data_IF_220412314751
#
_entry.id   IF_220412314751
#
_cell.length_a   1.000
_cell.length_b   1.000
_cell.length_c   1.000
_cell.angle_alpha   90.00
_cell.angle_beta   90.00
_cell.angle_gamma   90.00
#
_symmetry.space_group_name_H-M   'P 1'
#
loop_
_entity.id
_entity.type
_entity.pdbx_description
1 polymer ?
#
# COMPACT_ATOMS: atom_id res chain seq x y z
N UNK A 1 -12.63 7.42 -11.30
CA UNK A 1 -12.39 5.65 -11.36
C UNK A 1 -10.91 6.49 -11.88
N UNK A 2 -10.33 7.64 -12.74
CA UNK A 2 -9.43 7.46 -13.46
C UNK A 2 -8.22 8.28 -12.34
N UNK A 3 -9.29 8.94 -11.19
CA UNK A 3 -8.42 9.70 -10.22
C UNK A 3 -7.50 9.15 -9.05
N UNK A 4 -8.59 7.92 -8.81
CA UNK A 4 -8.20 6.94 -8.02
C UNK A 4 -7.41 6.50 -8.24
N UNK A 5 -6.94 5.72 -9.44
CA UNK A 5 -5.71 5.25 -10.43
C UNK A 5 -4.60 5.63 -10.13
N UNK A 6 -4.48 6.96 -10.71
CA UNK A 6 -3.44 8.26 -10.50
C UNK A 6 -2.90 8.04 -9.30
N UNK A 7 -3.54 8.37 -7.95
CA UNK A 7 -3.21 8.21 -6.90
C UNK A 7 -2.44 7.17 -6.08
N UNK A 8 -2.91 5.82 -6.42
CA UNK A 8 -2.91 4.26 -6.48
C UNK A 8 -1.35 4.85 -7.17
N UNK A 9 -0.84 5.13 -8.08
CA UNK A 9 0.30 4.96 -9.50
C UNK A 9 1.51 6.17 -8.38
N UNK A 10 0.89 7.22 -8.02
CA UNK A 10 1.73 7.81 -7.45
C UNK A 10 2.60 7.71 -5.96
N UNK A 11 1.31 7.26 -5.28
CA UNK A 11 1.73 6.42 -3.98
C UNK A 11 2.82 5.28 -4.12
N UNK A 12 2.92 4.53 -4.86
CA UNK A 12 3.15 3.48 -5.25
C UNK A 12 4.87 3.75 -5.39
N UNK A 13 4.83 5.19 -6.22
CA UNK A 13 5.86 5.60 -7.13
C UNK A 13 6.77 6.68 -5.49
N UNK A 14 6.53 7.23 -5.07
CA UNK A 14 6.73 7.62 -3.59
C UNK A 14 7.19 6.97 -2.61
N UNK A 15 6.50 5.52 -2.34
CA UNK A 15 6.88 4.92 -1.40
C UNK A 15 7.74 4.04 -1.99
N UNK A 16 7.93 3.95 -3.08
CA UNK A 16 9.24 3.18 -3.58
C UNK A 16 9.97 3.72 -3.76
N UNK A 17 10.24 5.27 -3.87
CA UNK A 17 11.54 6.54 -3.66
C UNK A 17 11.93 6.15 -2.49
N UNK A 18 11.20 6.38 -1.33
CA UNK A 18 11.70 6.60 0.56
C UNK A 18 12.10 5.48 0.77
N UNK A 19 11.64 3.94 0.48
CA UNK A 19 12.36 2.69 0.49
C UNK A 19 13.26 3.06 0.44
N UNK A 20 13.68 3.06 -1.34
CA UNK A 20 15.11 3.05 -1.52
C UNK A 20 16.44 4.23 -1.48
N UNK A 21 15.75 5.55 -1.19
CA UNK A 21 16.98 6.29 -0.50
C UNK A 21 16.86 5.96 0.78
N UNK A 22 16.28 5.32 1.83
CA UNK A 22 15.72 5.45 3.62
C UNK A 22 17.10 4.11 3.73
N UNK A 23 17.32 3.06 2.41
CA UNK A 23 18.04 1.99 2.47
C UNK A 23 19.23 1.55 1.73
N UNK A 24 19.75 2.91 1.31
CA UNK A 24 20.55 2.78 0.09
C UNK A 24 22.03 1.94 -0.03
N UNK A 25 22.30 1.34 1.84
CA UNK A 25 23.26 0.88 1.46
C UNK A 25 22.95 -0.39 2.60
N UNK A 26 21.60 -0.52 3.10
CA UNK A 26 21.32 -1.46 3.96
C UNK A 26 20.33 -2.58 3.28
N UNK A 27 20.65 -3.64 2.51
CA UNK A 27 20.04 -4.56 1.65
C UNK A 27 19.03 -5.61 2.20
N UNK A 28 19.37 -5.71 3.71
CA UNK A 28 18.64 -6.50 4.46
C UNK A 28 17.33 -5.47 5.49
N UNK A 29 17.53 -4.48 5.56
CA UNK A 29 16.32 -3.34 6.07
C UNK A 29 15.95 -3.15 4.58
N UNK A 30 16.03 -2.77 3.62
CA UNK A 30 14.98 -2.82 2.75
C UNK A 30 15.01 -3.86 2.13
N UNK A 31 15.04 -5.40 1.99
CA UNK A 31 13.98 -6.68 1.95
C UNK A 31 13.22 -6.60 3.01
N UNK A 32 13.06 -6.43 4.07
CA UNK A 32 12.43 -6.14 5.10
C UNK A 32 11.30 -4.90 5.12
N UNK A 33 11.73 -3.66 4.83
CA UNK A 33 11.26 -2.81 4.64
C UNK A 33 9.43 -3.01 3.30
N UNK A 34 10.47 -3.46 2.55
CA UNK A 34 9.20 -3.77 1.04
C UNK A 34 8.47 -5.23 1.55
N UNK A 35 8.58 -5.60 2.29
CA UNK A 35 7.88 -6.88 2.83
C UNK A 35 6.47 -6.68 3.48
N UNK A 36 7.09 -5.44 4.59
CA UNK A 36 6.53 -4.62 5.69
C UNK A 36 4.93 -3.72 4.88
N UNK A 37 5.75 -3.22 3.67
CA UNK A 37 4.90 -2.09 3.00
C UNK A 37 4.55 -2.92 1.55
N UNK A 38 4.55 -3.52 0.93
CA UNK A 38 4.49 -3.64 -0.27
C UNK A 38 3.76 -5.34 -0.09
N UNK A 39 4.03 -6.15 0.70
CA UNK A 39 3.97 -7.41 0.92
C UNK A 39 4.55 -7.99 -0.22
N UNK A 40 6.19 -7.87 -0.60
CA UNK A 40 6.73 -8.33 -1.49
C UNK A 40 8.12 -9.12 -1.36
N UNK A 41 8.90 -9.95 -2.19
CA UNK A 41 10.31 -9.69 -1.87
C UNK A 41 10.70 -8.98 -2.82
N UNK A 42 11.99 -8.93 -2.87
CA UNK A 42 13.33 -8.02 -3.14
C UNK A 42 13.21 -8.62 -4.83
N UNK A 43 13.01 -7.58 -5.64
CA UNK A 43 12.65 -7.80 -7.25
C UNK A 43 14.73 -7.97 -7.78
N UNK A 44 15.55 -7.70 -6.80
CA UNK A 44 17.02 -7.27 -6.73
C UNK A 44 17.63 -8.58 -5.89
N UNK A 45 19.00 -9.09 -6.26
CA UNK A 45 20.04 -9.55 -6.02
C UNK A 45 20.61 -8.47 -4.95
N UNK A 46 21.85 -8.98 -3.67
CA UNK A 46 22.36 -8.07 -2.92
C UNK A 46 23.34 -7.13 -4.10
N UNK A 47 24.15 -8.21 -5.29
CA UNK A 47 24.78 -7.52 -5.86
C UNK A 47 24.51 -6.31 -6.28
N UNK A 48 22.88 -6.58 -7.71
CA UNK A 48 22.42 -5.67 -8.41
C UNK A 48 22.09 -4.59 -7.46
N UNK A 49 21.44 -5.07 -6.34
CA UNK A 49 20.73 -3.69 -5.14
C UNK A 49 22.27 -2.77 -4.93
N UNK A 50 23.58 -3.38 -4.43
CA UNK A 50 24.58 -2.40 -3.95
C UNK A 50 25.00 -1.75 -5.48
N UNK A 51 25.23 -1.85 -6.75
CA UNK A 51 25.89 -1.80 -8.15
C UNK A 51 25.19 -0.56 -9.19
N UNK A 52 23.43 -0.78 -9.04
CA UNK A 52 22.10 0.05 -9.57
C UNK A 52 22.32 1.13 -9.06
N UNK A 53 22.39 2.39 -10.13
CA UNK A 53 22.25 3.41 -9.67
C UNK A 53 20.78 3.83 -8.84
N UNK A 54 20.80 4.73 -8.53
CA UNK A 54 19.75 5.10 -7.22
C UNK A 54 18.35 5.37 -8.30
N UNK A 55 18.39 5.81 -9.52
CA UNK A 55 17.22 6.30 -10.02
C UNK A 55 16.38 4.97 -11.00
N UNK A 56 17.92 4.14 -11.78
CA UNK A 56 17.27 2.60 -12.24
C UNK A 56 17.20 1.70 -11.12
N UNK A 57 17.15 1.91 -9.88
CA UNK A 57 17.05 1.09 -8.65
C UNK A 57 14.93 1.40 -8.11
N UNK A 58 14.89 2.67 -8.38
CA UNK A 58 13.10 3.21 -8.09
C UNK A 58 12.89 2.75 -9.35
N UNK A 59 13.31 2.77 -10.41
CA UNK A 59 12.24 2.94 -11.70
C UNK A 59 11.90 1.07 -11.76
N UNK A 60 12.67 0.25 -11.42
CA UNK A 60 12.73 -0.82 -11.51
C UNK A 60 11.77 -1.58 -10.45
N UNK A 61 11.98 -0.94 -9.02
CA UNK A 61 11.34 -1.36 -8.15
C UNK A 61 9.56 -1.13 -8.58
N UNK A 62 9.80 0.36 -8.80
CA UNK A 62 7.66 0.49 -9.10
C UNK A 62 7.27 0.07 -10.20
N UNK A 63 8.15 -0.24 -10.96
CA UNK A 63 7.24 -1.57 -12.17
C UNK A 63 7.03 -2.64 -11.58
N UNK A 64 8.13 -3.58 -10.55
CA UNK A 64 7.78 -4.34 -10.18
C UNK A 64 6.95 -4.70 -8.81
N UNK A 65 6.68 -3.56 -8.35
CA UNK A 65 5.50 -3.16 -7.48
C UNK A 65 4.20 -3.06 -8.40
N UNK A 66 4.19 -2.19 -9.08
CA UNK A 66 2.83 -2.25 -10.05
C UNK A 66 2.47 -3.50 -10.50
N UNK A 67 3.33 -3.98 -11.28
CA UNK A 67 2.90 -5.77 -11.55
C UNK A 67 2.50 -6.51 -10.46
N UNK A 68 3.22 -6.34 -8.97
CA UNK A 68 2.24 -7.08 -8.25
C UNK A 68 1.36 -6.89 -7.49
N UNK A 69 0.95 -5.33 -7.35
CA UNK A 69 -0.58 -4.69 -7.37
C UNK A 69 -1.56 -5.25 -8.31
N UNK A 70 -1.14 -4.96 -9.43
CA UNK A 70 -2.16 -5.33 -10.78
C UNK A 70 -2.53 -6.75 -10.49
N UNK A 71 -1.62 -7.47 -10.19
CA UNK A 71 -1.50 -9.00 -10.08
C UNK A 71 -3.04 -9.55 -9.00
N UNK A 72 -2.56 -8.55 -8.08
CA UNK A 72 -3.17 -8.78 -6.76
C UNK A 72 -4.83 -8.63 -6.77
N UNK A 73 -5.16 -7.14 -7.58
CA UNK A 73 -6.34 -6.61 -8.45
C UNK A 73 -7.00 -7.66 -9.30
N UNK A 74 -6.22 -8.21 -10.05
CA UNK A 74 -6.86 -9.10 -10.93
C UNK A 74 -7.61 -10.35 -9.95
N UNK A 75 -6.57 -11.05 -9.07
CA UNK A 75 -6.70 -12.08 -8.51
C UNK A 75 -8.06 -11.83 -7.49
N UNK A 76 -8.07 -10.54 -6.93
CA UNK A 76 -9.16 -10.60 -6.01
C UNK A 76 -10.39 -10.51 -6.95
N UNK A 77 -10.89 -9.76 -8.00
CA UNK A 77 -12.08 -9.81 -8.91
C UNK A 77 -12.09 -10.96 -9.39
N UNK A 78 -11.28 -12.18 -9.76
CA UNK A 78 -11.68 -13.08 -10.22
C UNK A 78 -12.28 -14.24 -9.02
N UNK A 79 -11.68 -13.88 -7.67
CA UNK A 79 -12.36 -14.17 -6.41
C UNK A 79 -13.85 -14.29 -5.65
N UNK A 80 -13.74 -12.58 -6.06
CA UNK A 80 -14.81 -11.96 -5.68
C UNK A 80 -16.14 -12.27 -6.76
N UNK A 81 -15.95 -12.20 -7.95
CA UNK A 81 -16.64 -12.42 -8.90
C UNK A 81 -17.69 -13.11 -8.43
N UNK A 82 -17.52 -14.40 -8.46
CA UNK A 82 -18.50 -15.35 -8.66
C UNK A 82 -19.74 -15.23 -6.94
N UNK A 83 -18.63 -14.79 -6.32
CA UNK A 83 -19.45 -14.98 -4.63
C UNK A 83 -20.60 -13.62 -4.66
N UNK A 84 -19.98 -12.63 -5.36
CA UNK A 84 -21.26 -11.13 -5.80
C UNK A 84 -21.73 -12.02 -6.32
N UNK A 85 -21.58 -12.30 -7.95
CA UNK A 85 -23.05 -12.92 -8.36
C UNK A 85 -24.12 -13.76 -7.85
N UNK A 86 -23.27 -14.59 -7.10
CA UNK A 86 -24.56 -15.41 -6.22
C UNK A 86 -25.44 -15.23 -5.22
N UNK A 87 -24.42 -13.64 -4.54
CA UNK A 87 -25.52 -13.26 -3.41
C UNK A 87 -26.47 -12.40 -4.08
N UNK A 88 -26.12 -11.76 -5.32
CA UNK A 88 -26.89 -10.53 -5.91
C UNK A 88 -28.45 -11.00 -6.52
N UNK A 89 -28.13 -12.61 -7.22
CA UNK A 89 -28.84 -13.19 -7.60
C UNK A 89 -29.90 -14.18 -7.32
N UNK A 90 -29.32 -14.80 -5.56
CA UNK A 90 -30.03 -15.45 -4.59
C UNK A 90 -30.63 -14.17 -3.64
N UNK A 91 -29.99 -13.28 -3.38
CA UNK A 91 -30.43 -12.10 -1.88
C UNK A 91 -30.37 -10.95 -2.30
N UNK A 92 -30.09 -10.41 -4.10
CA UNK A 92 -30.28 -9.22 -3.76
C UNK A 92 -30.84 -8.04 -3.13
N UNK A 93 -32.10 -8.75 -3.45
CA UNK A 93 -33.00 -7.78 -2.35
C UNK A 93 -33.04 -7.86 -1.42
N UNK A 94 -32.38 -8.36 -0.30
CA UNK A 94 -31.89 -8.68 1.03
C UNK A 94 -31.49 -7.41 1.62
N UNK A 95 -30.00 -7.45 0.36
CA UNK A 95 -28.91 -6.53 1.03
C UNK A 95 -28.53 -5.02 -0.04
N UNK A 96 -28.52 -4.02 0.38
CA UNK A 96 -27.81 -3.34 -0.29
C UNK A 96 -26.67 -2.73 -0.17
N UNK A 97 -25.56 -2.80 0.54
CA UNK A 97 -24.86 -3.07 0.87
C UNK A 97 -23.68 -4.16 1.59
N UNK A 98 -22.76 -4.60 0.94
CA UNK A 98 -22.01 -5.62 1.38
C UNK A 98 -20.61 -5.86 1.96
N UNK A 99 -19.92 -6.32 3.07
CA UNK A 99 -18.85 -6.16 3.52
C UNK A 99 -17.72 -7.34 3.03
N UNK A 100 -16.80 -6.90 2.53
CA UNK A 100 -16.14 -8.21 2.22
C UNK A 100 -14.43 -8.05 2.35
N UNK A 101 -13.98 -9.34 3.09
CA UNK A 101 -12.89 -9.32 3.67
C UNK A 101 -11.67 -9.24 2.45
N UNK A 102 -10.69 -8.44 1.96
CA UNK A 102 -10.02 -8.77 1.47
C UNK A 102 -8.71 -8.26 2.16
N UNK A 103 -7.46 -9.09 1.51
CA UNK A 103 -6.13 -9.52 1.70
C UNK A 103 -5.06 -8.98 0.99
N UNK A 104 -4.41 -7.86 1.22
CA UNK A 104 -3.15 -7.60 0.36
C UNK A 104 -1.34 -8.36 0.53
N UNK A 105 -1.94 -9.94 1.49
CA UNK A 105 -0.86 -10.47 1.79
C UNK A 105 -0.03 -9.75 3.17
N UNK A 106 -0.53 -8.88 3.62
CA UNK A 106 -0.18 -8.15 5.21
C UNK A 106 -1.04 -7.87 6.10
N UNK A 107 -2.36 -7.52 5.17
CA UNK A 107 -2.93 -6.60 6.11
C UNK A 107 -4.40 -7.10 6.19
N UNK A 108 -5.40 -7.72 6.33
CA UNK A 108 -7.10 -7.83 6.18
C UNK A 108 -7.58 -6.24 6.20
N UNK A 109 -8.46 -6.20 4.65
CA UNK A 109 -9.33 -5.04 4.53
C UNK A 109 -10.72 -5.66 4.67
N UNK A 110 -11.86 -4.68 5.12
CA UNK A 110 -12.59 -4.87 5.54
C UNK A 110 -13.54 -4.16 4.18
N UNK A 111 -14.06 -4.01 2.94
CA UNK A 111 -14.08 -3.17 2.02
C UNK A 111 -15.74 -3.47 1.84
N UNK A 112 -16.32 -2.37 2.04
CA UNK A 112 -17.85 -2.19 2.04
C UNK A 112 -18.06 -1.43 0.37
N UNK A 113 -19.07 -1.98 -0.18
CA UNK A 113 -19.25 -2.03 -1.46
C UNK A 113 -21.51 -2.23 -1.61
N UNK A 114 -21.37 -1.16 -2.46
CA UNK A 114 -23.03 -1.95 -2.92
C UNK A 114 -22.81 -2.81 -3.55
N UNK A 115 -23.97 -3.35 -3.47
CA UNK A 115 -24.21 -5.20 -3.90
C UNK A 115 -24.44 -4.84 -5.53
N UNK A 116 -25.29 -4.55 -5.75
CA UNK A 116 -25.82 -4.09 -7.40
C UNK A 116 -25.29 -3.50 -7.83
N UNK A 117 -24.29 -2.43 -7.21
CA UNK A 117 -23.14 -1.97 -8.13
C UNK A 117 -21.78 -2.37 -8.62
N UNK A 118 -21.37 -3.65 -7.50
CA UNK A 118 -20.78 -4.58 -7.47
C UNK A 118 -21.19 -5.79 -8.83
N UNK A 119 -22.16 -5.81 -8.68
CA UNK A 119 -22.56 -7.08 -9.72
C UNK A 119 -22.75 -6.38 -10.92
N UNK A 120 -23.60 -4.90 -11.27
CA UNK A 120 -23.72 -4.74 -12.70
C UNK A 120 -21.95 -4.05 -13.14
N UNK A 121 -20.96 -3.90 -12.57
CA UNK A 121 -19.99 -3.62 -12.84
C UNK A 121 -18.83 -4.90 -12.64
N UNK A 122 -19.17 -5.79 -12.83
CA UNK A 122 -18.20 -6.85 -12.74
C UNK A 122 -16.92 -7.23 -11.94
N UNK A 123 -17.51 -6.59 -10.46
CA UNK A 123 -16.38 -6.07 -9.56
C UNK A 123 -15.16 -4.96 -9.29
N UNK A 124 -15.90 -4.05 -10.41
CA UNK A 124 -15.19 -2.79 -10.69
C UNK A 124 -14.89 -1.77 -9.22
N UNK A 125 -16.69 -1.77 -9.25
CA UNK A 125 -16.79 -1.02 -8.06
C UNK A 125 -16.15 -1.62 -6.80
N UNK A 126 -15.84 -2.93 -6.43
CA UNK A 126 -14.85 -3.27 -5.20
C UNK A 126 -13.69 -3.18 -5.31
N UNK A 127 -12.87 -3.50 -6.85
CA UNK A 127 -11.51 -2.98 -6.79
C UNK A 127 -11.40 -1.07 -6.63
N UNK A 128 -12.34 -0.72 -7.05
CA UNK A 128 -11.86 0.91 -6.49
C UNK A 128 -11.88 1.45 -4.97
N UNK A 129 -13.39 0.45 -4.40
CA UNK A 129 -13.34 0.47 -2.34
C UNK A 129 -12.19 0.31 -2.21
N UNK A 130 -11.70 -0.43 -2.63
CA UNK A 130 -10.11 -1.57 -2.21
C UNK A 130 -8.78 -0.51 -2.66
N UNK A 131 -8.60 -0.05 -3.76
CA UNK A 131 -7.83 0.93 -4.09
C UNK A 131 -7.80 2.09 -2.77
N UNK A 132 -8.63 2.77 -2.70
CA UNK A 132 -9.18 3.80 -2.19
C UNK A 132 -8.55 3.45 -0.30
N UNK A 133 -8.75 1.85 -0.14
CA UNK A 133 -8.29 1.51 1.17
C UNK A 133 -6.88 1.67 1.49
N UNK A 134 -6.17 1.26 0.50
CA UNK A 134 -4.68 0.98 0.42
C UNK A 134 -4.05 1.98 0.33
N UNK A 135 -4.95 3.27 -0.26
CA UNK A 135 -4.35 4.34 -0.69
C UNK A 135 -3.74 5.08 0.96
N UNK A 136 -5.13 4.92 1.82
CA UNK A 136 -5.74 5.78 2.83
C UNK A 136 -5.13 4.95 4.06
N UNK A 137 -4.47 3.96 3.94
CA UNK A 137 -3.76 3.12 4.26
C UNK A 137 -2.41 3.73 4.52
N UNK A 138 -1.17 3.62 3.18
CA UNK A 138 -0.22 4.13 2.90
C UNK A 138 -0.07 5.03 3.67
N UNK A 139 -1.52 6.10 3.16
CA UNK A 139 -1.12 7.82 4.08
C UNK A 139 -1.02 8.12 5.91
N UNK A 140 -2.11 6.74 5.76
CA UNK A 140 -1.78 7.07 7.61
C UNK A 140 -0.57 6.43 8.08
N UNK A 141 0.22 5.26 7.53
CA UNK A 141 1.35 4.53 8.22
C UNK A 141 2.74 5.95 7.43
N UNK A 142 2.59 6.59 6.50
CA UNK A 142 3.47 7.54 6.13
C UNK A 142 3.53 8.87 7.45
N UNK A 143 2.12 8.78 7.71
CA UNK A 143 1.48 9.79 8.49
C UNK A 143 1.92 9.98 9.76
N UNK A 144 1.96 8.40 10.36
CA UNK A 144 1.93 7.97 12.07
C UNK A 144 3.74 8.08 12.00
N UNK A 145 4.60 7.66 10.80
CA UNK A 145 5.75 7.89 10.91
C UNK A 145 6.32 9.19 11.35
N UNK A 146 6.03 10.07 10.57
CA UNK A 146 5.91 11.72 10.44
C UNK A 146 5.98 12.14 11.46
N UNK A 147 5.05 11.59 12.49
CA UNK A 147 4.55 12.07 13.65
C UNK A 147 5.32 11.88 14.77
N UNK A 148 5.86 10.34 14.68
CA UNK A 148 6.89 9.65 15.08
C UNK A 148 8.35 10.55 15.21
N UNK A 149 8.32 10.56 14.23
CA UNK A 149 10.06 11.51 13.96
C UNK A 149 10.02 12.92 14.34
N UNK A 150 8.87 13.64 13.96
CA UNK A 150 8.84 14.78 15.03
C UNK A 150 8.65 15.12 15.89
N UNK A 151 8.47 14.04 16.96
CA UNK A 151 8.36 13.35 18.31
C UNK A 151 9.80 13.46 19.07
N UNK A 152 9.98 12.79 18.52
CA UNK A 152 11.91 12.19 18.89
C UNK A 152 12.77 13.64 18.21
N UNK A 153 12.53 14.17 17.29
CA UNK A 153 13.09 15.68 17.37
C UNK A 153 13.12 16.35 17.98
N UNK A 154 11.63 16.46 19.15
CA UNK A 154 11.02 17.39 20.02
C UNK A 154 11.76 17.16 21.08
N UNK A 155 12.08 15.61 21.51
CA UNK A 155 12.87 15.24 22.63
C UNK A 155 13.96 15.66 22.87
N UNK A 156 14.56 15.53 21.39
CA UNK A 156 16.28 16.02 21.41
C UNK A 156 16.30 17.29 21.32
N UNK A 157 15.91 18.18 21.01
CA UNK A 157 15.51 19.70 21.07
C UNK A 157 15.62 20.03 22.36
N UNK A 158 14.25 19.33 23.44
CA UNK A 158 14.16 19.50 24.65
C UNK A 158 15.33 19.03 25.92
N UNK A 159 15.88 18.22 25.18
CA UNK A 159 16.93 17.82 26.05
C UNK A 159 18.36 18.41 25.79
N UNK A 160 18.68 18.98 24.70
CA UNK A 160 19.53 20.04 24.27
C UNK A 160 19.59 21.39 24.94
N UNK A 161 18.68 21.72 24.96
CA UNK A 161 17.90 22.95 25.59
C UNK A 161 17.83 23.19 27.26
N UNK A 162 17.84 21.60 28.00
CA UNK A 162 17.82 21.52 29.01
C UNK A 162 19.76 21.00 29.51
N UNK A 163 20.24 21.19 28.70
CA UNK A 163 21.56 21.10 28.84
C UNK A 163 22.42 21.69 28.61
N UNK A 164 21.97 22.35 27.47
CA UNK A 164 22.41 23.48 27.70
C UNK A 164 22.09 25.10 28.89
N UNK A 165 21.26 24.90 29.52
CA UNK A 165 20.90 25.56 30.83
C UNK A 165 21.43 25.39 32.32
N UNK A 166 22.22 23.98 32.04
CA UNK A 166 23.27 23.66 33.47
C UNK A 166 24.59 24.31 32.96
N UNK A 167 24.99 25.17 33.95
CA UNK A 167 26.37 25.78 34.11
C UNK A 167 27.68 24.54 34.40
#
# INVERSE_FOLDING_TARGET
GERIGLDVLNTIYDTSTAIADQHAEDFEGFKLELFKTFAMESPFTEDEFKSMKPEQLVEKLFEEALKTYKRRMERMTQVAHPVIKQVYENQGAMYENIMIPITDGKRMYNVSCNLKEAYDTECKAIVKSFQKSIVLNMIDEGWKEHLREMDELRHSVQNASYENKDP
#
